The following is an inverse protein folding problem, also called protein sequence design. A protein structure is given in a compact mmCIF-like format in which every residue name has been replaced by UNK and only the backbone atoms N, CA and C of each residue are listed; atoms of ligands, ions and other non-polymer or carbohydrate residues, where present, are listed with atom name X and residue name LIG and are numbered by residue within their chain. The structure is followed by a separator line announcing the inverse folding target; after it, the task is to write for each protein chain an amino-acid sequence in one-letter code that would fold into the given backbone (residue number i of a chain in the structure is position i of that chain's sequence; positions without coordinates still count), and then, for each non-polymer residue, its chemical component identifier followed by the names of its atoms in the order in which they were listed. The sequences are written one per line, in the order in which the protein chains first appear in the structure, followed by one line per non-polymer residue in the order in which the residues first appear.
data_IF_175079511104
#
_entry.id   IF_175079511104
#
_cell.length_a   1.000
_cell.length_b   1.000
_cell.length_c   1.000
_cell.angle_alpha   90.00
_cell.angle_beta   90.00
_cell.angle_gamma   90.00
#
_symmetry.space_group_name_H-M   'P 1'
#
loop_
_entity.id
_entity.type
_entity.pdbx_description
1 polymer ?
#
# COMPACT_ATOMS: atom_id res chain seq x y z
N UNK A 1 -59.22 -26.94 5.74
CA UNK A 1 -59.10 -26.44 4.83
C UNK A 1 -58.98 -25.11 4.90
N UNK A 2 -58.08 -24.10 4.70
CA UNK A 2 -56.42 -24.29 3.85
C UNK A 2 -55.61 -23.29 4.80
N UNK A 3 -54.62 -23.91 5.55
CA UNK A 3 -53.27 -23.11 5.97
C UNK A 3 -52.65 -22.24 5.16
N UNK A 4 -52.91 -20.87 5.01
CA UNK A 4 -51.79 -20.29 4.06
C UNK A 4 -50.17 -19.94 4.94
N UNK A 5 -49.09 -20.91 4.55
CA UNK A 5 -47.97 -20.58 5.42
C UNK A 5 -47.43 -19.40 3.94
N UNK A 6 -46.66 -18.31 3.94
CA UNK A 6 -46.26 -17.15 3.54
C UNK A 6 -44.60 -17.45 3.41
N UNK A 7 -44.15 -18.05 2.62
CA UNK A 7 -42.58 -18.24 2.22
C UNK A 7 -41.91 -17.49 2.43
N UNK A 8 -41.61 -16.36 3.08
CA UNK A 8 -40.33 -15.10 2.69
C UNK A 8 -39.34 -15.92 2.70
N UNK A 9 -39.02 -15.61 1.14
CA UNK A 9 -37.82 -16.17 0.94
C UNK A 9 -36.11 -14.96 0.81
N UNK A 10 -35.99 -14.97 2.21
CA UNK A 10 -34.80 -14.08 2.56
C UNK A 10 -33.52 -14.30 1.69
N UNK A 11 -33.42 -13.26 0.88
CA UNK A 11 -32.34 -13.34 0.21
C UNK A 11 -31.31 -12.36 0.51
N UNK A 12 -30.29 -13.61 1.47
CA UNK A 12 -29.23 -13.46 2.14
C UNK A 12 -28.71 -12.86 0.87
N UNK A 13 -28.24 -11.85 1.12
CA UNK A 13 -27.27 -10.67 -0.09
C UNK A 13 -25.65 -11.21 1.21
N UNK A 14 -25.21 -11.54 0.86
CA UNK A 14 -23.99 -12.29 1.38
C UNK A 14 -23.17 -11.25 0.59
N UNK A 15 -23.00 -10.08 1.58
CA UNK A 15 -21.69 -9.29 1.28
C UNK A 15 -20.69 -10.06 0.78
N UNK A 16 -20.57 -10.43 -0.38
CA UNK A 16 -19.22 -10.44 -0.42
C UNK A 16 -18.14 -9.20 -0.50
N UNK A 17 -17.77 -9.35 0.76
CA UNK A 17 -16.63 -8.32 0.66
C UNK A 17 -15.20 -9.01 -0.60
N UNK A 18 -15.75 -8.13 -1.47
CA UNK A 18 -14.61 -8.16 -2.44
C UNK A 18 -13.12 -7.47 -1.67
N UNK A 19 -12.53 -8.59 -1.32
CA UNK A 19 -11.06 -8.54 -0.90
C UNK A 19 -10.41 -8.46 -2.57
N UNK A 20 -10.88 -7.79 -3.23
CA UNK A 20 -10.09 -6.62 -3.86
C UNK A 20 -8.91 -5.82 -3.73
N UNK A 21 -7.78 -5.78 -4.29
CA UNK A 21 -6.57 -4.79 -4.15
C UNK A 21 -7.15 -3.48 -4.92
N UNK A 22 -7.47 -2.43 -4.64
CA UNK A 22 -7.60 -1.12 -5.14
C UNK A 22 -6.25 -0.60 -5.89
N UNK A 23 -5.29 -1.22 -4.99
CA UNK A 23 -4.00 -0.66 -5.84
C UNK A 23 -2.87 -1.56 -4.84
N UNK A 24 -1.59 -1.89 -6.03
CA UNK A 24 -0.76 -2.42 -5.21
C UNK A 24 0.78 -1.96 -5.86
N UNK A 25 1.76 -1.96 -5.19
CA UNK A 25 3.24 -1.34 -5.33
C UNK A 25 4.40 -2.29 -4.57
N UNK A 26 5.01 -2.41 -5.29
CA UNK A 26 6.19 -3.49 -5.38
C UNK A 26 7.47 -3.02 -4.76
N UNK A 27 8.18 -3.13 -4.11
CA UNK A 27 9.76 -3.03 -3.81
C UNK A 27 10.69 -4.25 -3.77
N UNK A 28 11.84 -3.68 -4.29
CA UNK A 28 12.91 -5.13 -4.58
C UNK A 28 14.16 -4.78 -3.98
N UNK A 29 13.82 -4.65 -2.15
CA UNK A 29 15.36 -4.62 -1.54
C UNK A 29 15.26 -5.79 -0.27
N UNK A 30 17.17 -5.88 -0.29
CA UNK A 30 17.68 -7.42 0.68
C UNK A 30 17.00 -8.30 0.38
N UNK A 31 17.08 -8.69 -1.15
CA UNK A 31 16.51 -10.37 -1.42
C UNK A 31 15.12 -10.58 -0.83
N UNK A 32 14.27 -9.34 -0.86
CA UNK A 32 13.37 -9.40 -0.48
C UNK A 32 12.00 -8.67 -1.55
N UNK A 33 11.10 -9.11 -1.63
CA UNK A 33 9.87 -8.07 -2.48
C UNK A 33 9.10 -8.13 -1.75
N UNK A 34 8.96 -6.32 -1.64
CA UNK A 34 7.90 -5.71 -0.30
C UNK A 34 6.64 -5.24 -1.15
N UNK A 35 5.56 -6.13 -0.76
CA UNK A 35 4.42 -5.67 -1.54
C UNK A 35 3.12 -4.51 -0.46
N UNK A 36 2.97 -3.65 -1.28
CA UNK A 36 2.35 -2.70 -0.66
C UNK A 36 0.62 -2.99 -1.15
N UNK A 37 -0.43 -3.46 -0.54
CA UNK A 37 -1.54 -3.56 -1.48
C UNK A 37 -2.45 -2.95 -0.62
N UNK A 38 -3.26 -1.79 -1.44
CA UNK A 38 -4.06 -0.85 -0.28
C UNK A 38 -5.55 -1.73 -0.91
N UNK A 39 -5.80 -2.44 0.05
CA UNK A 39 -7.18 -2.81 0.17
C UNK A 39 -8.65 -2.21 -0.10
N UNK A 40 -10.02 -2.18 -0.81
CA UNK A 40 -11.09 -1.76 -0.95
C UNK A 40 -11.29 -0.77 1.20
N UNK A 41 -10.88 -1.99 1.77
CA UNK A 41 -11.32 -1.58 3.45
C UNK A 41 -10.40 -0.72 3.66
N UNK A 42 -9.41 -0.23 3.19
CA UNK A 42 -8.09 0.97 3.40
C UNK A 42 -9.00 2.00 2.32
N UNK A 43 -9.42 2.18 1.23
CA UNK A 43 -10.17 2.96 0.32
C UNK A 43 -11.45 3.60 1.01
N UNK A 44 -12.18 2.58 1.38
CA UNK A 44 -13.38 3.51 2.71
C UNK A 44 -12.94 3.72 3.70
N UNK A 45 -11.29 3.87 4.43
CA UNK A 45 -11.37 4.14 5.64
C UNK A 45 -10.19 5.69 5.28
N UNK A 46 -9.74 5.65 4.16
CA UNK A 46 -9.35 6.70 3.64
C UNK A 46 -10.07 8.23 3.72
N UNK A 47 -9.27 9.24 3.96
CA UNK A 47 -9.56 10.45 3.76
C UNK A 47 -9.45 10.90 1.90
N UNK A 48 -11.14 11.22 1.60
CA UNK A 48 -11.00 11.85 0.26
C UNK A 48 -10.24 13.24 0.21
N UNK A 49 -10.12 13.59 -0.97
CA UNK A 49 -9.05 14.72 -1.75
C UNK A 49 -10.14 14.84 -2.50
N UNK A 50 -11.30 16.41 -2.45
CA UNK A 50 -11.89 16.80 -3.53
C UNK A 50 -11.28 17.66 -4.12
N UNK A 51 -12.43 17.98 -5.68
CA UNK A 51 -11.69 18.46 -6.76
C UNK A 51 -12.11 19.70 -6.40
N UNK A 52 -12.57 20.57 -5.01
CA UNK A 52 -13.16 21.86 -4.99
C UNK A 52 -12.22 21.87 -3.81
N UNK A 53 -11.57 21.12 -2.92
CA UNK A 53 -10.03 21.29 -2.17
C UNK A 53 -9.20 21.36 -2.72
N UNK A 54 -8.62 22.73 -2.11
CA UNK A 54 -7.06 23.63 -3.00
C UNK A 54 -5.72 22.16 -2.51
N UNK A 55 -6.04 21.77 -1.38
CA UNK A 55 -4.81 20.76 -0.96
C UNK A 55 -5.22 19.52 -0.39
N UNK A 56 -4.70 18.23 -0.55
CA UNK A 56 -4.65 17.22 0.33
C UNK A 56 -5.05 17.33 1.74
N UNK A 57 -5.81 16.21 1.86
CA UNK A 57 -6.15 16.27 3.74
C UNK A 57 -5.02 16.07 4.65
N UNK A 58 -4.12 15.32 4.19
CA UNK A 58 -2.69 15.30 4.96
C UNK A 58 -1.31 15.50 4.27
N UNK A 59 -0.52 16.44 4.65
CA UNK A 59 0.02 17.48 4.36
C UNK A 59 1.50 16.45 3.90
N UNK A 60 2.11 16.70 2.68
CA UNK A 60 3.72 15.46 2.34
C UNK A 60 4.66 15.25 3.70
N UNK A 61 4.69 16.25 4.09
CA UNK A 61 5.34 16.46 5.59
C UNK A 61 4.42 14.48 6.98
N UNK A 62 3.42 15.10 6.47
CA UNK A 62 3.22 14.17 7.40
C UNK A 62 2.83 12.63 6.76
N UNK A 63 2.56 12.83 5.85
CA UNK A 63 3.26 11.22 4.85
C UNK A 63 4.54 10.93 5.29
N UNK A 64 5.49 11.50 5.15
CA UNK A 64 6.76 11.17 5.53
C UNK A 64 7.06 10.99 6.77
N UNK A 65 6.64 11.46 7.32
CA UNK A 65 6.91 10.84 8.96
C UNK A 65 6.35 9.92 9.32
N UNK A 66 4.90 9.28 8.84
CA UNK A 66 4.26 7.85 8.85
C UNK A 66 4.79 7.00 7.72
N UNK A 67 5.79 7.45 7.18
CA UNK A 67 6.22 6.60 6.21
C UNK A 67 7.44 6.08 6.65
N UNK A 68 8.56 6.91 7.17
CA UNK A 68 9.60 6.53 7.91
C UNK A 68 9.46 6.44 9.28
N UNK A 69 8.27 6.42 9.76
CA UNK A 69 7.72 4.98 11.42
C UNK A 69 7.98 4.18 10.33
N UNK A 70 7.17 3.56 9.45
CA UNK A 70 7.03 1.94 8.84
C UNK A 70 8.58 1.67 8.53
N UNK A 71 9.02 2.29 7.97
CA UNK A 71 10.61 2.58 7.27
C UNK A 71 11.48 1.55 8.47
N UNK A 72 11.07 2.41 9.22
CA UNK A 72 12.04 1.73 10.94
C UNK A 72 11.55 0.04 11.70
N UNK A 73 10.33 -0.03 10.94
CA UNK A 73 9.75 -0.93 11.20
C UNK A 73 10.58 -2.71 10.65
N UNK A 74 10.47 -2.14 9.23
CA UNK A 74 11.14 -2.90 7.83
C UNK A 74 12.21 -2.87 7.89
N UNK A 75 13.18 -1.98 8.06
CA UNK A 75 14.72 -1.82 7.81
C UNK A 75 15.59 -1.84 8.84
N UNK A 76 16.70 -2.13 9.19
CA UNK A 76 17.68 -1.72 9.82
C UNK A 76 18.24 -0.80 8.86
N UNK A 77 18.76 0.13 9.96
CA UNK A 77 19.24 1.28 10.06
C UNK A 77 18.84 2.67 9.31
N UNK A 78 17.59 2.52 9.77
CA UNK A 78 16.34 3.44 8.40
C UNK A 78 16.71 4.72 8.48
N UNK A 79 17.19 4.94 9.74
CA UNK A 79 17.62 6.43 9.88
C UNK A 79 19.00 7.07 8.81
N UNK A 80 19.59 5.82 8.39
CA UNK A 80 20.21 6.17 7.23
C UNK A 80 19.68 6.07 6.03
N UNK A 81 18.32 5.48 5.94
CA UNK A 81 17.92 5.76 4.60
C UNK A 81 17.85 7.38 3.94
N UNK A 82 17.70 8.08 2.73
CA UNK A 82 17.61 8.84 2.07
C UNK A 82 16.38 9.19 1.48
N UNK A 83 15.40 10.15 1.81
CA UNK A 83 13.80 10.44 1.21
C UNK A 83 14.90 10.94 0.33
N UNK A 84 14.13 9.82 -0.98
CA UNK A 84 14.33 10.16 -2.73
C UNK A 84 13.03 11.56 -3.09
N UNK A 85 12.44 10.45 -3.17
CA UNK A 85 10.72 11.69 -3.45
C UNK A 85 9.38 11.11 -2.87
N UNK A 86 8.68 12.32 -2.99
CA UNK A 86 7.30 12.29 -2.34
C UNK A 86 6.27 12.38 -3.34
N UNK A 87 5.36 11.08 -3.76
CA UNK A 87 4.37 11.40 -4.62
C UNK A 87 2.93 11.24 -4.74
N UNK A 88 2.73 12.40 -4.90
CA UNK A 88 0.53 12.07 -4.94
C UNK A 88 0.21 11.46 -5.90
N UNK A 89 -0.56 10.11 -5.99
CA UNK A 89 -1.58 9.68 -6.90
C UNK A 89 -2.67 9.51 -6.50
N UNK A 90 -3.77 9.39 -7.86
CA UNK A 90 -5.09 8.77 -7.34
C UNK A 90 -4.90 7.13 -7.66
N UNK A 91 -5.98 7.02 -7.15
CA UNK A 91 -6.25 4.88 -7.55
C UNK A 91 -7.62 5.45 -8.25
N UNK A 92 -7.93 4.05 -8.55
CA UNK A 92 -9.06 3.65 -9.45
C UNK A 92 -10.65 4.03 -8.72
N UNK A 93 -10.22 4.36 -7.55
CA UNK A 93 -10.89 4.66 -6.92
C UNK A 93 -11.57 7.16 -7.16
N UNK A 94 -12.58 6.98 -7.16
CA UNK A 94 -12.73 8.78 -7.32
C UNK A 94 -12.21 9.53 -5.81
N UNK A 95 -11.75 10.73 -6.22
CA UNK A 95 -11.56 11.01 -4.62
C UNK A 95 -10.56 10.24 -3.94
N UNK A 96 -9.89 9.59 -4.21
CA UNK A 96 -8.69 8.55 -3.47
C UNK A 96 -8.03 8.66 -4.01
N UNK A 97 -6.83 9.53 -2.97
CA UNK A 97 -5.40 9.54 -3.09
C UNK A 97 -4.12 8.74 -2.20
N UNK A 98 -3.19 8.35 -2.43
CA UNK A 98 -2.44 8.43 -1.84
C UNK A 98 -1.11 8.59 -1.85
N UNK A 99 0.00 9.32 -0.54
CA UNK A 99 1.36 9.20 -0.66
C UNK A 99 2.18 7.70 -1.28
N UNK A 100 2.51 8.24 -2.23
CA UNK A 100 4.10 7.18 -2.42
C UNK A 100 5.69 7.67 -1.92
N UNK A 101 6.12 7.31 -0.98
CA UNK A 101 7.19 7.51 -0.43
C UNK A 101 8.27 6.86 -0.62
N UNK A 102 9.23 7.05 -1.48
CA UNK A 102 10.38 6.42 -1.72
C UNK A 102 11.46 6.90 -0.99
N UNK A 103 12.11 6.09 -0.64
CA UNK A 103 13.82 5.98 0.62
C UNK A 103 14.74 5.16 -0.97
N UNK A 104 15.83 5.57 -0.35
CA UNK A 104 16.98 4.94 -1.06
C UNK A 104 17.93 4.38 0.37
N UNK A 105 18.69 3.21 0.29
CA UNK A 105 19.21 2.68 1.03
C UNK A 105 20.62 3.39 1.53
N UNK A 106 21.35 3.62 2.22
CA UNK A 106 22.62 3.90 2.42
C UNK A 106 23.61 3.56 1.62
N UNK A 107 24.21 4.13 1.16
CA UNK A 107 25.62 3.50 0.31
C UNK A 107 26.39 2.78 1.72
N UNK A 108 27.50 1.47 1.16
CA UNK A 108 27.64 1.08 -0.09
C UNK A 108 26.05 -0.02 -0.18
N UNK A 109 25.34 -0.04 -1.27
CA UNK A 109 24.25 -0.68 -1.95
C UNK A 109 24.92 -1.90 -2.02
N UNK A 110 24.08 -2.96 -1.03
CA UNK A 110 24.81 -4.26 -1.17
C UNK A 110 24.62 -5.45 -2.03
N UNK A 111 23.47 -4.72 -3.27
CA UNK A 111 23.87 -5.35 -4.45
C UNK A 111 24.33 -4.64 -5.75
N UNK A 112 25.11 -3.68 -5.58
CA UNK A 112 26.22 -2.85 -6.38
C UNK A 112 25.32 -2.18 -7.53
N UNK A 113 24.06 -2.71 -7.57
CA UNK A 113 23.41 -2.11 -9.00
C UNK A 113 22.80 -0.93 -8.69
N UNK A 114 22.70 -0.01 -9.60
CA UNK A 114 21.49 1.12 -9.52
C UNK A 114 20.41 0.99 -8.82
N UNK A 115 19.72 1.83 -8.29
CA UNK A 115 18.33 1.90 -8.37
C UNK A 115 17.16 0.88 -7.16
N UNK A 116 17.85 0.43 -6.29
CA UNK A 116 17.48 -0.19 -4.93
C UNK A 116 16.48 0.77 -4.36
N UNK A 117 15.16 0.58 -4.34
CA UNK A 117 14.03 1.78 -3.27
C UNK A 117 13.61 1.35 -2.71
N UNK A 118 13.47 1.74 -1.49
CA UNK A 118 11.72 1.36 -0.57
C UNK A 118 10.60 2.07 -0.56
N UNK A 119 9.48 1.86 -1.75
CA UNK A 119 8.18 2.99 -1.71
C UNK A 119 7.08 2.63 -0.95
N UNK A 120 6.97 3.22 0.35
CA UNK A 120 6.07 3.08 1.28
C UNK A 120 4.70 3.94 1.03
N UNK A 121 3.60 3.37 0.95
CA UNK A 121 2.62 3.78 0.45
C UNK A 121 1.80 4.44 1.89
N UNK A 122 1.30 5.74 2.06
CA UNK A 122 0.24 6.58 2.67
C UNK A 122 -0.93 6.95 2.63
N UNK A 123 -2.28 6.22 3.35
CA UNK A 123 -3.14 6.78 2.91
C UNK A 123 -3.56 7.98 2.89
N UNK A 124 -4.52 9.24 2.80
CA UNK A 124 -4.44 10.66 2.87
C UNK A 124 -5.16 10.76 4.27
N UNK A 125 -5.12 9.58 5.08
CA UNK A 125 -5.47 9.60 6.64
C UNK A 125 -4.60 9.36 7.69
N UNK A 126 -3.39 9.35 6.76
CA UNK A 126 -2.25 8.95 7.49
C UNK A 126 -1.63 7.78 7.76
N UNK A 127 -2.01 6.79 7.56
CA UNK A 127 -1.78 5.54 7.39
C UNK A 127 -1.14 4.68 6.98
N UNK A 128 -0.02 4.49 7.45
CA UNK A 128 0.90 3.87 6.10
C UNK A 128 0.66 2.59 6.25
N UNK A 129 0.68 2.05 4.85
CA UNK A 129 -0.01 0.63 4.59
C UNK A 129 1.38 -0.51 4.80
N UNK A 130 0.81 -1.54 5.98
CA UNK A 130 2.15 -1.99 5.86
C UNK A 130 2.48 -3.50 4.93
N UNK A 131 3.33 -3.88 4.55
CA UNK A 131 3.69 -4.32 3.21
C UNK A 131 3.36 -6.05 3.70
N UNK A 132 3.39 -6.97 2.33
CA UNK A 132 3.49 -8.62 2.78
C UNK A 132 5.03 -8.37 2.04
N UNK A 133 6.15 -9.43 2.91
CA UNK A 133 7.44 -9.80 2.54
C UNK A 133 7.11 -10.92 1.95
N UNK A 134 8.23 -11.20 0.93
CA UNK A 134 8.47 -12.77 0.35
C UNK A 134 9.76 -12.53 -0.19
N UNK A 135 10.65 -14.20 -0.11
CA UNK A 135 11.61 -14.03 -1.21
C UNK A 135 11.64 -13.76 -2.68
N UNK A 136 13.19 -12.58 -2.72
CA UNK A 136 13.28 -12.42 -4.13
C UNK A 136 14.60 -12.52 -4.57
N UNK A 137 15.31 -13.13 -5.69
CA UNK A 137 14.01 -14.11 -6.43
C UNK A 137 13.81 -15.08 -6.23
N UNK A 138 12.44 -15.80 -6.55
CA UNK A 138 11.64 -17.19 -5.84
C UNK A 138 12.84 -17.91 -6.46
N UNK A 139 12.78 -18.76 -5.47
CA UNK A 139 13.83 -19.89 -5.71
C UNK A 139 13.76 -21.21 -6.62
N UNK A 140 12.66 -20.81 -7.18
CA UNK A 140 12.75 -21.70 -8.92
C UNK A 140 12.76 -21.02 -10.29
N UNK A 141 13.20 -19.75 -10.06
CA UNK A 141 13.14 -18.22 -11.24
C UNK A 141 14.85 -18.77 -11.96
N UNK A 142 14.86 -20.21 -11.95
CA UNK A 142 16.18 -20.68 -12.43
C UNK A 142 15.74 -21.94 -13.07
N UNK A 143 14.72 -21.84 -14.53
CA UNK A 143 14.66 -22.62 -15.34
C UNK A 143 15.70 -23.41 -16.48
N UNK A 144 16.94 -23.03 -15.79
CA UNK A 144 18.15 -23.58 -16.83
C UNK A 144 19.36 -24.16 -16.26
N UNK A 145 19.09 -25.40 -15.60
CA UNK A 145 20.38 -26.56 -15.45
C UNK A 145 20.04 -27.41 -16.24
#
# INVERSE_FOLDING_TARGET
MLSSIALTLTLAMQEQVDVGAAAAFSSYVAGQRWDFVVSHEDVGNSARWLDTDDSPPLSPRAAIRSARVLLSQLMKDADQWRLDSVNLRPIAFPEVWIYVVDFQPPPPSPLGGHVAKMSVVVLMNGRAIVPISSKWPPENANPSR
#
